data_IF_106243693999
#
_entry.id   IF_106243693999
#
_cell.length_a   1.000
_cell.length_b   1.000
_cell.length_c   1.000
_cell.angle_alpha   90.00
_cell.angle_beta   90.00
_cell.angle_gamma   90.00
#
_symmetry.space_group_name_H-M   'P 1'
#
loop_
_entity.id
_entity.type
_entity.pdbx_description
1 polymer ?
#
# COMPACT_ATOMS: atom_id res chain seq x y z
N UNK A 1 7.79 -8.90 -1.73
CA UNK A 1 7.07 -7.77 -0.85
C UNK A 1 5.80 -6.61 -0.84
N UNK A 2 5.91 -6.07 0.11
CA UNK A 2 4.60 -5.76 0.77
C UNK A 2 3.81 -4.75 -0.86
N UNK A 3 4.87 -3.81 -1.36
CA UNK A 3 4.10 -3.27 -2.84
C UNK A 3 3.54 -4.70 -3.71
N UNK A 4 4.50 -5.49 -3.62
CA UNK A 4 4.33 -6.63 -4.59
C UNK A 4 3.35 -7.41 -4.53
N UNK A 5 2.96 -7.52 -3.25
CA UNK A 5 1.71 -8.93 -2.66
C UNK A 5 0.52 -7.36 -3.31
N UNK A 6 0.71 -6.11 -2.79
CA UNK A 6 -0.81 -5.18 -2.92
C UNK A 6 -1.02 -5.48 -4.52
N UNK A 7 -0.14 -5.01 -5.74
CA UNK A 7 -0.29 -5.64 -6.90
C UNK A 7 -0.63 -6.44 -7.15
N UNK A 8 -0.54 -8.00 -6.43
CA UNK A 8 -0.90 -9.18 -7.35
C UNK A 8 -2.10 -9.75 -6.47
N UNK A 9 -2.36 -9.32 -5.33
CA UNK A 9 -3.88 -9.84 -4.44
C UNK A 9 -4.24 -8.45 -4.21
N UNK A 10 -3.69 -7.74 -3.36
CA UNK A 10 -4.64 -6.24 -2.72
C UNK A 10 -5.21 -6.66 -1.23
N UNK A 11 -4.92 -7.59 -0.77
CA UNK A 11 -5.67 -7.86 0.28
C UNK A 11 -5.92 -6.96 1.46
N UNK A 12 -7.02 -6.80 2.28
CA UNK A 12 -7.13 -5.66 3.06
C UNK A 12 -5.93 -6.05 4.52
N UNK A 13 -5.44 -7.06 4.46
CA UNK A 13 -4.12 -7.34 5.40
C UNK A 13 -2.88 -6.56 4.86
N UNK A 14 -2.51 -6.43 3.36
CA UNK A 14 -1.61 -6.10 2.88
C UNK A 14 -1.99 -4.65 2.65
N UNK A 15 -2.74 -3.85 2.66
CA UNK A 15 -2.75 -2.39 2.85
C UNK A 15 -2.64 -2.00 4.43
N UNK A 16 -3.29 -2.73 5.52
CA UNK A 16 -3.24 -2.16 6.99
C UNK A 16 -1.44 -2.30 7.06
N UNK A 17 -0.65 -3.56 6.67
CA UNK A 17 0.30 -3.94 6.92
C UNK A 17 1.72 -2.58 5.99
N UNK A 18 1.16 -2.41 4.96
CA UNK A 18 1.30 -0.98 4.01
C UNK A 18 1.44 0.21 5.13
N UNK A 19 0.02 0.68 5.68
CA UNK A 19 -0.02 1.90 6.37
C UNK A 19 1.13 1.60 7.65
N UNK A 20 1.35 0.61 7.95
CA UNK A 20 2.37 0.97 9.53
C UNK A 20 3.67 0.89 9.19
N UNK A 21 3.67 0.28 7.28
CA UNK A 21 5.58 0.36 6.83
C UNK A 21 5.54 2.17 6.38
N UNK A 22 4.49 2.86 5.77
CA UNK A 22 4.60 4.61 5.62
C UNK A 22 4.95 4.91 7.38
N UNK A 23 5.18 4.37 8.48
CA UNK A 23 5.33 5.16 9.39
C UNK A 23 7.09 5.27 9.64
N UNK A 24 7.51 3.93 8.87
CA UNK A 24 9.35 3.45 8.88
C UNK A 24 9.94 4.81 7.61
N UNK A 25 8.65 4.20 6.80
CA UNK A 25 9.46 4.57 5.30
C UNK A 25 8.58 5.36 4.39
N UNK A 26 9.23 6.47 3.85
CA UNK A 26 8.39 7.21 2.62
C UNK A 26 8.14 6.46 1.60
N UNK A 27 7.04 6.86 0.55
CA UNK A 27 6.61 6.08 -0.56
C UNK A 27 7.69 5.87 -1.42
N UNK A 28 8.78 7.03 -1.37
CA UNK A 28 9.44 6.63 -2.54
C UNK A 28 10.88 5.73 -2.28
N UNK A 29 11.45 5.81 -0.77
CA UNK A 29 12.14 4.43 -0.24
C UNK A 29 11.07 3.15 -0.37
N UNK A 30 10.24 3.45 -0.58
CA UNK A 30 9.45 2.06 -0.61
C UNK A 30 9.40 1.19 -2.48
N UNK A 31 9.49 2.64 -3.17
CA UNK A 31 9.37 2.48 -4.65
C UNK A 31 10.55 1.63 -4.80
N UNK A 32 11.68 2.55 -4.29
CA UNK A 32 13.21 2.30 -4.75
C UNK A 32 13.45 0.74 -4.15
N UNK A 33 13.12 0.72 -2.95
CA UNK A 33 13.15 -0.64 -2.72
C UNK A 33 12.43 -2.18 -3.79
N UNK A 34 11.19 -1.78 -4.12
CA UNK A 34 10.55 -2.38 -5.02
C UNK A 34 11.41 -2.74 -6.17
N UNK A 35 11.66 -1.45 -6.78
CA UNK A 35 12.75 -1.91 -7.94
C UNK A 35 13.82 -2.49 -8.12
N UNK A 36 14.41 -2.37 -7.02
CA UNK A 36 15.64 -3.02 -6.71
C UNK A 36 15.64 -4.62 -6.42
N UNK A 37 14.10 -4.92 -6.46
CA UNK A 37 13.89 -6.40 -6.68
C UNK A 37 13.28 -6.83 -7.55
N UNK A 38 12.70 -5.97 -8.19
CA UNK A 38 11.49 -6.23 -9.29
C UNK A 38 12.27 -4.94 -10.84
N UNK A 39 13.36 -5.40 -11.23
CA UNK A 39 13.98 -4.82 -12.72
C UNK A 39 13.21 -4.74 -13.59
N UNK A 40 11.57 -5.17 -14.17
CA UNK A 40 10.63 -5.41 -14.50
C UNK A 40 9.56 -4.51 -14.01
N UNK A 41 9.47 -3.90 -12.84
CA UNK A 41 8.45 -3.55 -12.22
C UNK A 41 8.03 -2.13 -12.46
N UNK A 42 6.61 -2.39 -13.06
CA UNK A 42 6.22 -1.17 -13.23
C UNK A 42 5.68 0.03 -11.95
N UNK A 43 6.55 1.17 -11.87
CA UNK A 43 5.56 1.55 -10.59
C UNK A 43 4.29 2.47 -10.89
N UNK A 44 3.79 2.37 -12.19
CA UNK A 44 2.54 2.99 -12.24
C UNK A 44 2.04 2.56 -11.81
N UNK A 45 1.98 0.95 -12.68
CA UNK A 45 1.07 0.02 -11.95
C UNK A 45 0.85 -0.04 -10.46
N UNK A 46 2.09 0.06 -9.82
CA UNK A 46 2.15 -0.36 -8.19
C UNK A 46 1.31 0.77 -7.76
N UNK A 47 1.50 2.27 -8.17
CA UNK A 47 0.70 3.25 -7.76
C UNK A 47 -0.55 3.42 -8.34
N UNK A 48 -1.08 2.72 -8.98
CA UNK A 48 -2.70 2.47 -9.23
C UNK A 48 -3.34 1.40 -7.94
N UNK A 49 -2.37 0.48 -8.10
CA UNK A 49 -2.90 -0.59 -7.04
C UNK A 49 -2.75 -0.12 -5.79
N UNK A 50 -2.32 0.86 -5.19
CA UNK A 50 -2.16 1.24 -3.70
C UNK A 50 -3.54 2.40 -3.77
N UNK A 51 -4.03 2.54 -4.12
CA UNK A 51 -5.28 3.32 -4.28
C UNK A 51 -6.34 2.32 -5.39
N UNK A 52 -6.59 1.22 -5.04
CA UNK A 52 -7.55 0.77 -4.99
C UNK A 52 -7.83 -0.79 -4.33
N UNK A 53 -8.83 -0.31 -3.37
CA UNK A 53 -9.45 -0.68 -2.20
C UNK A 53 -10.66 -2.16 -2.44
N UNK A 54 -11.33 -1.85 -3.63
CA UNK A 54 -12.66 -2.41 -3.67
C UNK A 54 -12.71 -4.01 -3.15
N UNK A 55 -10.97 -4.83 -3.75
CA UNK A 55 -11.72 -6.13 -3.59
C UNK A 55 -10.86 -6.55 -1.81
N UNK A 56 -10.40 -5.25 -1.11
CA UNK A 56 -10.01 -4.95 -0.06
C UNK A 56 -10.92 -4.83 1.00
N UNK A 57 -11.98 -4.38 0.28
CA UNK A 57 -13.19 -4.07 1.41
C UNK A 57 -14.59 -5.50 1.12
N UNK A 58 -13.77 -6.52 0.52
CA UNK A 58 -14.75 -7.69 0.15
C UNK A 58 -14.14 -8.87 1.24
N UNK A 59 -12.44 -8.05 2.19
CA UNK A 59 -11.86 -9.12 2.81
C UNK A 59 -12.32 -9.38 4.35
N UNK A 60 -12.28 -10.84 5.02
CA UNK A 60 -12.05 -10.92 6.01
C UNK A 60 -11.86 -9.92 6.60
N UNK A 61 -11.98 -9.03 8.24
CA UNK A 61 -11.18 -8.11 8.71
C UNK A 61 -9.78 -9.16 9.43
N UNK A 62 -8.53 -9.44 9.29
CA UNK A 62 -7.74 -9.76 9.83
C UNK A 62 -8.05 -9.94 11.52
N UNK A 63 -6.87 -10.53 11.83
CA UNK A 63 -6.55 -10.40 13.51
C UNK A 63 -6.03 -9.34 13.75
N UNK A 64 -5.96 -8.44 14.38
CA UNK A 64 -5.14 -7.01 14.81
C UNK A 64 -4.60 -7.37 15.89
N UNK A 65 -3.05 -7.40 16.16
CA UNK A 65 -2.69 -6.62 17.56
C UNK A 65 -3.20 -5.27 17.93
N UNK A 66 -3.28 -4.69 17.02
CA UNK A 66 -3.39 -2.60 17.34
C UNK A 66 -4.50 -2.42 16.01
N UNK A 67 -5.74 -2.08 17.06
CA UNK A 67 -6.57 -1.83 16.25
C UNK A 67 -7.13 -0.37 15.19
N UNK A 68 -7.11 -0.21 14.25
CA UNK A 68 -7.00 0.83 13.49
C UNK A 68 -8.70 1.08 12.56
N UNK A 69 -8.57 1.91 12.34
CA UNK A 69 -10.28 1.97 11.25
C UNK A 69 -9.31 2.28 9.78
N UNK A 70 -10.45 1.27 9.23
CA UNK A 70 -9.99 0.87 8.24
C UNK A 70 -9.96 2.09 6.80
N UNK A 71 -10.90 2.80 7.46
CA UNK A 71 -11.22 4.49 6.59
C UNK A 71 -10.38 5.45 7.01
N UNK A 72 -9.93 5.90 7.97
CA UNK A 72 -7.93 6.37 8.25
C UNK A 72 -7.13 5.73 7.68
N UNK A 73 -7.11 4.33 7.54
CA UNK A 73 -5.44 3.77 6.70
C UNK A 73 -5.98 4.31 5.08
N UNK A 74 -7.58 3.92 4.60
CA UNK A 74 -7.46 4.16 3.04
C UNK A 74 -7.31 5.70 2.75
N UNK A 75 -7.71 6.59 3.56
CA UNK A 75 -7.33 8.36 3.46
C UNK A 75 -5.91 8.53 3.68
N UNK A 76 -5.37 8.06 4.33
CA UNK A 76 -3.72 8.05 5.09
C UNK A 76 -3.23 7.75 3.50
N UNK A 77 -3.20 6.16 3.22
CA UNK A 77 -2.43 5.96 1.77
C UNK A 77 -3.29 6.44 0.69
N UNK A 78 -4.13 7.08 0.34
CA UNK A 78 -4.49 7.83 -0.89
C UNK A 78 -3.79 9.38 -0.92
N UNK A 79 -3.82 9.88 0.50
CA UNK A 79 -3.01 11.40 0.95
C UNK A 79 -1.37 10.90 0.09
N UNK A 80 -0.82 10.55 0.89
CA UNK A 80 0.62 9.48 0.55
C UNK A 80 0.78 9.70 -0.78
N UNK A 81 -0.01 9.13 -1.31
CA UNK A 81 0.30 8.50 -3.07
C UNK A 81 -0.33 9.68 -3.57
N UNK A 82 -0.88 10.84 -3.35
CA UNK A 82 -1.66 11.91 -4.15
C UNK A 82 -0.45 12.96 -3.92
N UNK A 83 -0.29 13.16 -2.94
CA UNK A 83 0.84 13.93 -2.27
C UNK A 83 2.30 13.61 -3.23
N UNK A 84 2.92 12.70 -3.18
CA UNK A 84 4.02 12.07 -4.17
C UNK A 84 3.55 12.29 -6.09
N UNK A 85 2.75 11.90 -6.20
CA UNK A 85 1.94 12.69 -7.58
C UNK A 85 2.25 14.28 -7.84
N UNK A 86 1.95 14.91 -6.80
CA UNK A 86 2.17 16.58 -7.00
C UNK A 86 3.90 16.70 -6.98
N UNK A 87 4.18 16.19 -6.12
CA UNK A 87 5.97 16.07 -6.29
C UNK A 87 7.07 16.22 -7.16
#
# INVERSE_FOLDING_TARGET
MKLSAITGRGTRKDFIDMFFLLKHFSLQQMLVFYQQKYSDGNEFIVLKSLVYFEDAEQDEFPVMLITHNWEAIKLEIKTVVNNFLQS
#
